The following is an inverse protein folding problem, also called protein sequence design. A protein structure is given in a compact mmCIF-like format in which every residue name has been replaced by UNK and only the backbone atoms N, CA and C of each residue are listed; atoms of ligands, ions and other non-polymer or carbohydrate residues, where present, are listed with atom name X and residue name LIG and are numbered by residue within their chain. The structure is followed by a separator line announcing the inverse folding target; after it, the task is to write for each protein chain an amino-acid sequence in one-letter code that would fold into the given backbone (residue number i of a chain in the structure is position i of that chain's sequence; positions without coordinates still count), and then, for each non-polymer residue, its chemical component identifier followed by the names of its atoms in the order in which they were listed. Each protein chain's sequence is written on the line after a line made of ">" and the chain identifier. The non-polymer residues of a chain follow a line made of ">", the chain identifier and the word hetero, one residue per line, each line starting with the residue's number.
data_IF_764752619626
#
_entry.id   IF_764752619626
#
_cell.length_a   1.000
_cell.length_b   1.000
_cell.length_c   1.000
_cell.angle_alpha   90.00
_cell.angle_beta   90.00
_cell.angle_gamma   90.00
#
_symmetry.space_group_name_H-M   'P 1'
#
loop_
_entity.id
_entity.type
_entity.pdbx_description
1 polymer ?
#
# COMPACT_ATOMS: atom_id res chain seq x y z
N UNK A 1 31.91 -26.26 9.66
CA UNK A 1 30.73 -25.80 8.67
C UNK A 1 31.39 -24.79 8.45
N UNK A 2 31.62 -24.15 7.40
CA UNK A 2 31.43 -23.01 7.11
C UNK A 2 29.72 -22.04 7.07
N UNK A 3 29.40 -21.09 7.27
CA UNK A 3 28.48 -20.15 7.07
C UNK A 3 28.40 -19.96 5.61
N UNK A 4 27.34 -20.27 5.02
CA UNK A 4 26.77 -20.03 3.47
C UNK A 4 26.35 -18.37 4.11
N UNK A 5 27.19 -17.64 3.62
CA UNK A 5 26.96 -15.98 3.03
C UNK A 5 26.44 -16.02 1.93
N UNK A 6 25.23 -16.40 1.76
CA UNK A 6 24.57 -15.77 0.41
C UNK A 6 23.78 -14.63 1.04
N UNK A 7 24.60 -13.53 1.29
CA UNK A 7 24.03 -12.08 1.40
C UNK A 7 24.13 -11.37 -0.38
N UNK A 8 23.06 -11.66 -1.06
CA UNK A 8 22.81 -11.06 -2.41
C UNK A 8 22.05 -10.09 -2.26
N UNK A 9 22.42 -8.80 -2.09
CA UNK A 9 21.86 -7.47 -2.00
C UNK A 9 21.41 -7.49 -3.90
N UNK A 10 20.33 -7.77 -3.96
CA UNK A 10 19.97 -7.58 -5.03
C UNK A 10 20.00 -6.24 -5.41
N UNK A 11 20.60 -5.31 -6.07
CA UNK A 11 20.79 -4.09 -6.24
C UNK A 11 19.64 -3.56 -7.29
N UNK A 12 19.13 -4.64 -7.97
CA UNK A 12 18.06 -4.09 -8.94
C UNK A 12 16.99 -3.55 -8.76
N UNK A 13 16.42 -2.86 -9.79
CA UNK A 13 15.11 -1.97 -10.06
C UNK A 13 14.35 -2.97 -9.61
N UNK A 14 13.39 -2.56 -8.60
CA UNK A 14 12.40 -3.12 -7.82
C UNK A 14 11.11 -2.75 -8.49
N UNK A 15 10.32 -3.57 -8.77
CA UNK A 15 8.83 -3.08 -8.85
C UNK A 15 7.93 -2.82 -7.48
N UNK A 16 6.94 -2.09 -7.78
CA UNK A 16 6.01 -1.28 -6.59
C UNK A 16 4.81 -2.36 -6.10
N UNK A 17 4.44 -2.59 -4.80
CA UNK A 17 3.14 -2.89 -4.61
C UNK A 17 2.18 -2.20 -4.68
N UNK A 18 1.26 -2.48 -4.80
CA UNK A 18 -0.27 -1.34 -4.69
C UNK A 18 -0.88 -1.44 -3.37
N UNK A 19 -1.30 -0.57 -2.83
CA UNK A 19 -2.39 -0.67 -1.12
C UNK A 19 -3.65 0.28 -1.79
N UNK A 20 -4.62 -0.16 -1.26
CA UNK A 20 -6.32 0.49 -1.64
C UNK A 20 -6.94 -0.03 -0.44
N UNK A 21 -7.65 0.86 -0.11
CA UNK A 21 -8.64 0.77 0.98
C UNK A 21 -9.66 1.80 1.31
N UNK A 22 -11.02 1.21 1.53
CA UNK A 22 -12.23 1.97 1.64
C UNK A 22 -12.60 1.51 2.97
N UNK A 23 -13.61 2.81 3.43
CA UNK A 23 -14.62 2.47 4.37
C UNK A 23 -16.18 3.41 3.91
N UNK A 24 -17.08 2.54 3.56
CA UNK A 24 -17.99 2.95 3.85
C UNK A 24 -19.33 3.17 5.23
N UNK A 25 -19.30 4.32 4.71
CA UNK A 25 -20.36 5.09 6.58
C UNK A 25 -21.50 4.57 6.31
N UNK A 26 -22.59 4.45 5.13
CA UNK A 26 -23.76 3.91 4.82
C UNK A 26 -24.02 2.29 5.20
N UNK A 27 -22.83 1.31 5.26
CA UNK A 27 -22.80 0.38 5.50
C UNK A 27 -22.71 -0.82 4.34
N UNK A 28 -22.60 -0.12 2.58
CA UNK A 28 -22.66 -0.87 1.50
C UNK A 28 -21.00 -1.78 1.89
N UNK A 29 -21.50 -3.02 1.30
CA UNK A 29 -20.23 -3.97 0.96
C UNK A 29 -19.02 -3.18 -0.08
N UNK A 30 -18.13 -3.74 0.64
CA UNK A 30 -16.96 -2.50 -0.29
C UNK A 30 -15.94 -3.79 -1.14
N UNK A 31 -16.44 -4.97 -1.06
CA UNK A 31 -15.57 -6.27 -1.79
C UNK A 31 -15.28 -5.98 -3.19
N UNK A 32 -16.65 -5.28 -3.87
CA UNK A 32 -16.00 -5.37 -5.10
C UNK A 32 -15.81 -4.08 -5.54
N UNK A 33 -15.43 -2.98 -4.45
CA UNK A 33 -14.73 -1.73 -4.83
C UNK A 33 -13.19 -1.95 -4.57
N UNK A 34 -13.11 -2.74 -3.81
CA UNK A 34 -11.52 -3.16 -3.45
C UNK A 34 -11.31 -4.11 -4.52
N UNK A 35 -11.62 -4.93 -5.02
CA UNK A 35 -11.62 -5.73 -6.60
C UNK A 35 -11.16 -4.75 -7.91
N UNK A 36 -11.94 -3.76 -8.56
CA UNK A 36 -11.85 -2.99 -8.99
C UNK A 36 -10.81 -1.73 -8.22
N UNK A 37 -10.34 -1.33 -7.91
CA UNK A 37 -9.09 -0.60 -7.29
C UNK A 37 -8.19 -1.57 -7.80
N UNK A 38 -7.78 -2.78 -6.98
CA UNK A 38 -6.59 -3.59 -7.11
C UNK A 38 -6.63 -3.76 -8.64
N UNK A 39 -7.45 -3.79 -9.37
CA UNK A 39 -7.70 -4.16 -10.69
C UNK A 39 -6.84 -3.06 -11.48
N UNK A 40 -7.10 -1.84 -11.05
CA UNK A 40 -6.86 -0.40 -11.88
C UNK A 40 -5.16 -0.28 -11.18
N UNK A 41 -4.93 -1.03 -10.37
CA UNK A 41 -3.57 -0.84 -9.59
C UNK A 41 -2.39 -2.41 -9.84
N UNK A 42 -3.04 -3.21 -10.67
CA UNK A 42 -2.63 -4.62 -11.22
C UNK A 42 -1.48 -4.37 -12.03
N UNK A 43 -1.35 -3.42 -12.44
CA UNK A 43 0.49 -2.81 -13.02
C UNK A 43 1.26 -2.75 -12.13
N UNK A 44 1.67 -2.67 -11.07
CA UNK A 44 2.46 -2.30 -9.52
C UNK A 44 2.55 -3.33 -8.93
N UNK A 45 1.68 -4.74 -9.17
CA UNK A 45 2.26 -6.08 -8.62
C UNK A 45 1.28 -7.58 -9.04
N UNK A 46 2.05 -8.09 -9.68
CA UNK A 46 1.51 -9.58 -10.49
C UNK A 46 1.66 -10.78 -10.22
N UNK A 47 2.40 -10.56 -8.77
CA UNK A 47 2.67 -12.12 -7.92
C UNK A 47 1.62 -12.74 -6.98
N UNK A 48 0.95 -11.94 -6.55
CA UNK A 48 0.49 -12.36 -5.57
C UNK A 48 -1.08 -10.91 -5.31
N UNK A 49 -2.03 -10.94 -4.78
CA UNK A 49 -3.30 -10.51 -4.31
C UNK A 49 -3.79 -10.75 -3.17
N UNK A 50 -4.72 -9.98 -2.68
CA UNK A 50 -5.07 -10.36 -1.32
C UNK A 50 -6.13 -9.04 -0.69
N UNK A 51 -7.33 -9.14 -0.06
CA UNK A 51 -8.42 -8.57 0.10
C UNK A 51 -8.97 -8.91 1.59
N UNK A 52 -8.85 -7.89 2.33
CA UNK A 52 -9.48 -7.91 4.00
C UNK A 52 -10.50 -7.22 4.19
N UNK A 53 -11.42 -7.95 4.50
CA UNK A 53 -12.46 -7.24 5.10
C UNK A 53 -13.12 -7.11 6.25
N UNK A 54 -13.64 -5.82 7.00
CA UNK A 54 -14.84 -6.38 8.36
C UNK A 54 -16.01 -5.72 8.12
N UNK A 55 -16.80 -5.95 9.12
CA UNK A 55 -18.25 -5.63 9.29
C UNK A 55 -18.05 -4.51 10.81
N UNK A 56 -18.39 -3.22 10.82
CA UNK A 56 -17.93 -2.26 11.57
C UNK A 56 -19.38 -2.39 12.65
N UNK A 57 -20.61 -3.05 12.07
CA UNK A 57 -21.82 -2.86 12.86
C UNK A 57 -21.45 -4.26 14.27
N UNK A 58 -21.24 -5.64 12.74
CA UNK A 58 -20.81 -6.67 13.71
C UNK A 58 -20.29 -6.70 14.80
N UNK A 59 -20.58 -7.98 15.43
CA UNK A 59 -19.25 -8.23 17.21
C UNK A 59 -17.96 -8.02 16.79
N UNK A 60 -17.35 -7.84 17.74
CA UNK A 60 -16.23 -7.32 17.74
C UNK A 60 -14.86 -7.95 16.78
N UNK A 61 -14.24 -7.38 15.85
CA UNK A 61 -13.18 -7.50 15.43
C UNK A 61 -13.24 -8.67 13.96
N UNK A 62 -14.54 -9.68 14.04
CA UNK A 62 -14.15 -10.36 12.68
C UNK A 62 -14.06 -9.67 11.14
N UNK A 63 -12.48 -10.05 11.09
CA UNK A 63 -11.90 -9.69 9.88
C UNK A 63 -11.97 -11.15 8.79
N UNK A 64 -12.73 -10.82 8.01
CA UNK A 64 -12.86 -11.69 6.47
C UNK A 64 -11.88 -11.75 5.56
N UNK A 65 -10.58 -12.80 5.11
CA UNK A 65 -9.96 -12.31 4.91
C UNK A 65 -9.58 -13.32 3.30
N UNK A 66 -8.94 -12.90 2.05
CA UNK A 66 -8.56 -14.10 1.16
C UNK A 66 -7.56 -13.54 0.07
N UNK A 67 -6.45 -14.39 0.09
CA UNK A 67 -5.14 -13.82 -0.63
C UNK A 67 -4.67 -15.33 -1.30
N UNK A 68 -3.95 -14.96 -2.28
CA UNK A 68 -3.53 -16.04 -3.44
C UNK A 68 -2.90 -15.18 -4.46
N UNK A 69 -1.99 -16.03 -4.98
CA UNK A 69 -0.53 -15.88 -5.90
C UNK A 69 -1.48 -16.12 -7.44
N UNK A 70 -1.15 -15.17 -7.86
CA UNK A 70 -1.32 -14.42 -9.40
C UNK A 70 -2.55 -13.23 -9.72
N UNK A 71 -2.75 -13.19 -10.52
CA UNK A 71 -3.60 -11.93 -10.89
C UNK A 71 -4.75 -11.66 -10.36
N UNK A 72 -5.24 -10.62 -10.26
CA UNK A 72 -6.49 -10.58 -9.02
C UNK A 72 -7.90 -11.01 -9.66
N UNK A 73 -7.71 -10.86 -10.88
CA UNK A 73 -9.20 -11.57 -11.86
C UNK A 73 -8.71 -13.36 -11.56
N UNK A 74 -7.98 -13.85 -11.49
CA UNK A 74 -7.12 -15.17 -11.33
C UNK A 74 -7.50 -15.41 -9.61
N UNK A 75 -7.25 -14.94 -8.62
CA UNK A 75 -7.42 -14.94 -7.41
C UNK A 75 -9.17 -14.88 -7.12
N UNK A 76 -9.16 -13.56 -7.15
CA UNK A 76 -10.75 -13.18 -6.98
C UNK A 76 -11.66 -13.76 -8.03
N UNK A 77 -12.50 -14.95 -8.02
CA UNK A 77 -13.74 -15.69 -8.80
C UNK A 77 -15.34 -14.63 -7.79
N UNK A 78 -16.15 -15.04 -9.09
CA UNK A 78 -17.35 -13.72 -7.93
C UNK A 78 -17.72 -14.48 -6.51
N UNK A 79 -17.79 -16.04 -6.82
CA UNK A 79 -18.12 -16.45 -5.35
C UNK A 79 -16.97 -16.34 -3.78
N UNK A 80 -15.71 -16.26 -4.44
CA UNK A 80 -14.70 -15.63 -3.39
C UNK A 80 -15.01 -14.00 -2.97
N UNK A 81 -15.48 -13.39 -3.60
CA UNK A 81 -16.27 -11.77 -3.61
C UNK A 81 -17.35 -12.17 -2.71
N UNK A 82 -18.18 -12.48 -2.68
CA UNK A 82 -19.44 -13.24 -2.05
C UNK A 82 -19.19 -13.27 -0.39
N UNK A 83 -17.93 -14.06 -0.42
CA UNK A 83 -17.45 -14.77 0.66
C UNK A 83 -17.35 -13.32 1.68
N UNK A 84 -15.96 -12.41 0.94
CA UNK A 84 -15.91 -11.25 1.75
C UNK A 84 -16.72 -9.72 2.08
N UNK A 85 -17.69 -10.30 2.42
CA UNK A 85 -18.32 -9.05 2.91
C UNK A 85 -17.90 -8.59 4.10
N UNK A 86 -18.39 -7.17 3.96
CA UNK A 86 -17.92 -6.06 4.85
C UNK A 86 -18.35 -4.63 4.11
N UNK A 87 -17.80 -3.44 4.83
CA UNK A 87 -18.68 -2.02 4.66
C UNK A 87 -17.02 -1.23 5.34
N UNK A 88 -15.69 -2.04 5.29
CA UNK A 88 -14.54 -1.51 5.44
C UNK A 88 -14.11 -2.38 5.15
N UNK A 89 -12.76 -2.51 3.94
CA UNK A 89 -11.85 -3.45 3.84
C UNK A 89 -10.66 -2.97 3.29
N UNK A 90 -9.22 -3.64 3.04
CA UNK A 90 -8.10 -3.56 2.41
C UNK A 90 -8.03 -4.24 1.35
N UNK A 91 -7.47 -3.77 0.51
CA UNK A 91 -6.36 -5.03 -0.73
C UNK A 91 -5.33 -4.29 -0.97
N UNK A 92 -4.29 -5.64 -1.77
CA UNK A 92 -3.14 -5.30 -2.22
C UNK A 92 -3.16 -6.08 -3.37
N UNK A 93 -1.49 -5.52 -3.88
CA UNK A 93 -1.43 -6.27 -5.29
C UNK A 93 0.25 -5.91 -4.93
N UNK A 94 1.10 -7.47 -5.32
CA UNK A 94 2.37 -7.53 -4.81
C UNK A 94 3.56 -7.45 -5.70
N UNK A 95 3.98 -7.51 -6.09
CA UNK A 95 5.54 -7.66 -6.69
C UNK A 95 6.61 -7.65 -5.59
N UNK A 96 7.40 -9.13 -5.98
CA UNK A 96 8.45 -9.22 -4.30
C UNK A 96 9.35 -8.09 -4.50
N UNK A 97 9.47 -7.57 -3.68
CA UNK A 97 10.89 -7.19 -3.18
C UNK A 97 11.94 -7.48 -2.32
N UNK A 98 10.63 -8.42 -1.16
CA UNK A 98 11.92 -9.10 -0.22
C UNK A 98 10.59 -10.10 0.58
N UNK A 99 11.42 -11.17 0.44
CA UNK A 99 10.92 -12.63 0.64
C UNK A 99 10.84 -13.39 -0.40
N UNK A 100 10.05 -14.46 -0.15
CA UNK A 100 9.89 -15.46 -1.15
C UNK A 100 8.56 -15.28 -1.51
N UNK A 101 8.23 -15.97 -3.27
CA UNK A 101 7.09 -15.60 -3.25
C UNK A 101 6.38 -16.81 -2.99
N UNK A 102 5.65 -16.76 -2.03
CA UNK A 102 4.62 -18.05 -1.41
C UNK A 102 3.24 -16.91 -0.77
N UNK A 103 2.15 -17.83 -0.59
CA UNK A 103 1.09 -17.16 -0.27
C UNK A 103 0.83 -17.01 1.30
N UNK A 104 1.91 -17.14 2.07
CA UNK A 104 2.05 -16.82 3.89
C UNK A 104 2.71 -15.08 3.49
N UNK A 105 3.33 -14.58 2.35
CA UNK A 105 3.75 -13.07 1.96
C UNK A 105 3.18 -12.51 1.26
N UNK A 106 1.59 -13.00 0.29
CA UNK A 106 1.10 -11.86 0.18
C UNK A 106 0.22 -11.41 1.36
N UNK A 107 -0.29 -10.08 0.93
CA UNK A 107 -0.80 -9.69 1.84
C UNK A 107 -2.36 -9.15 1.71
N UNK A 108 -3.18 -8.57 2.38
CA UNK A 108 -2.66 -7.88 3.45
C UNK A 108 -2.64 -9.24 4.29
N UNK A 109 -1.68 -8.33 5.34
CA UNK A 109 -1.20 -9.34 6.49
C UNK A 109 -2.55 -8.78 7.63
N UNK A 110 -2.86 -10.09 8.24
CA UNK A 110 -4.35 -9.86 9.43
C UNK A 110 -3.64 -10.61 10.59
N UNK A 111 -3.59 -9.39 11.75
CA UNK A 111 -2.92 -10.13 12.76
C UNK A 111 -4.20 -9.75 13.84
N UNK A 112 -4.66 -11.25 14.88
CA UNK A 112 -5.16 -10.91 16.06
C UNK A 112 -4.35 -10.28 17.20
N UNK A 113 -4.74 -10.07 17.99
CA UNK A 113 -4.04 -9.79 19.22
C UNK A 113 -5.30 -9.36 20.60
N UNK A 114 -4.17 -8.74 21.53
CA UNK A 114 -5.25 -8.39 23.07
C UNK A 114 -6.08 -7.54 22.48
N UNK A 115 -6.37 -6.53 21.63
CA UNK A 115 -6.94 -5.23 21.58
C UNK A 115 -7.76 -5.62 20.23
N UNK A 116 -8.32 -6.92 19.20
CA UNK A 116 -8.73 -7.62 18.91
C UNK A 116 -7.77 -7.64 17.00
N UNK A 117 -8.52 -7.38 16.17
CA UNK A 117 -7.53 -7.62 14.94
C UNK A 117 -7.37 -6.32 13.85
N UNK A 118 -6.30 -6.59 13.48
CA UNK A 118 -5.26 -5.76 12.56
C UNK A 118 -5.20 -6.22 11.23
N UNK A 119 -5.20 -5.30 10.09
CA UNK A 119 -5.04 -5.83 8.97
C UNK A 119 -4.19 -4.78 8.16
N UNK A 120 -3.04 -5.00 7.60
CA UNK A 120 -2.24 -4.27 7.19
C UNK A 120 -1.74 -4.58 5.39
N UNK A 121 -1.69 -3.43 4.70
CA UNK A 121 -1.31 -3.61 3.30
C UNK A 121 -0.23 -2.43 3.60
N UNK A 122 1.00 -2.90 2.92
CA UNK A 122 2.47 -1.95 2.79
C UNK A 122 3.06 -2.02 1.40
N UNK A 123 3.31 -0.91 0.64
CA UNK A 123 3.77 -0.77 -0.44
C UNK A 123 5.33 0.23 -0.18
N UNK A 124 6.48 -0.47 -0.36
CA UNK A 124 7.47 -0.24 0.32
C UNK A 124 8.21 -1.38 0.54
N UNK A 125 9.80 -0.73 1.41
CA UNK A 125 10.45 -1.75 2.10
C UNK A 125 11.42 -0.99 3.12
N UNK A 126 11.44 -1.32 4.57
CA UNK A 126 12.31 -0.72 5.54
C UNK A 126 13.50 -1.56 5.31
N UNK A 127 14.40 -0.46 5.68
CA UNK A 127 16.06 -0.62 5.03
C UNK A 127 16.84 -0.77 6.75
N UNK A 128 16.27 -1.03 7.81
CA UNK A 128 16.02 -2.01 9.21
C UNK A 128 15.79 -2.77 9.80
N UNK A 129 14.52 -3.65 8.37
CA UNK A 129 13.81 -4.52 8.72
C UNK A 129 14.72 -6.16 9.41
N UNK A 130 15.33 -6.41 9.25
CA UNK A 130 16.73 -7.29 10.10
C UNK A 130 17.15 -7.02 11.14
N UNK A 131 17.29 -5.57 11.71
CA UNK A 131 17.60 -4.77 12.92
C UNK A 131 16.39 -5.15 13.68
N UNK A 132 15.34 -4.56 13.36
CA UNK A 132 14.00 -4.73 14.11
C UNK A 132 13.58 -6.35 14.53
N UNK A 133 13.83 -7.07 13.59
CA UNK A 133 12.82 -8.62 13.61
C UNK A 133 14.21 -8.96 14.74
N UNK A 134 15.55 -9.15 14.80
CA UNK A 134 15.95 -9.68 15.26
C UNK A 134 16.21 -8.93 17.34
N UNK A 135 15.77 -7.84 16.94
CA UNK A 135 15.18 -6.87 18.71
C UNK A 135 14.22 -7.70 19.02
N UNK A 136 13.24 -7.89 17.92
CA UNK A 136 11.61 -8.25 18.23
C UNK A 136 11.97 -9.74 18.80
N UNK A 137 12.86 -10.80 17.93
CA UNK A 137 12.93 -11.99 18.13
C UNK A 137 13.53 -12.44 19.39
N UNK A 138 14.13 -11.42 19.63
CA UNK A 138 15.20 -11.86 21.10
C UNK A 138 14.13 -11.50 22.37
N UNK A 139 12.83 -11.12 21.76
CA UNK A 139 12.18 -10.37 23.14
C UNK A 139 10.83 -11.69 23.26
N UNK A 140 11.15 -12.70 22.37
CA UNK A 140 10.03 -13.38 22.28
C UNK A 140 8.41 -13.21 21.00
N UNK A 141 9.20 -12.74 19.76
CA UNK A 141 8.55 -12.69 18.81
C UNK A 141 8.40 -13.64 17.95
N UNK A 142 7.75 -14.47 17.07
CA UNK A 142 7.37 -15.33 16.49
C UNK A 142 6.59 -14.66 14.88
N UNK A 143 7.82 -14.96 14.15
CA UNK A 143 7.51 -14.06 12.74
C UNK A 143 7.01 -15.43 11.60
N UNK A 144 5.87 -15.25 10.91
CA UNK A 144 5.27 -16.15 10.17
C UNK A 144 5.63 -16.24 8.77
N UNK A 145 6.23 -15.03 8.70
CA UNK A 145 6.45 -14.59 7.15
C UNK A 145 8.04 -13.69 7.10
N UNK A 146 8.70 -13.90 5.51
CA UNK A 146 9.93 -13.37 5.52
C UNK A 146 10.08 -11.73 5.46
N UNK A 147 8.62 -11.54 4.67
CA UNK A 147 8.28 -9.80 4.82
C UNK A 147 8.32 -8.71 6.00
N UNK A 148 9.24 -7.29 5.21
CA UNK A 148 8.99 -6.87 6.29
C UNK A 148 8.01 -6.01 6.86
N UNK A 149 6.88 -6.22 5.98
CA UNK A 149 5.65 -5.76 6.68
C UNK A 149 5.18 -6.50 7.91
N UNK A 150 5.50 -7.22 7.86
CA UNK A 150 5.12 -8.14 9.39
C UNK A 150 5.71 -7.66 10.64
N UNK A 151 7.00 -7.36 10.65
CA UNK A 151 7.72 -6.24 11.79
C UNK A 151 6.66 -4.55 11.86
N UNK A 152 6.17 -4.61 10.86
CA UNK A 152 5.57 -3.07 10.92
C UNK A 152 3.94 -3.54 11.96
N UNK A 153 3.34 -4.69 11.76
CA UNK A 153 2.42 -5.15 12.19
C UNK A 153 2.39 -5.63 13.31
N UNK A 154 3.57 -6.31 13.82
CA UNK A 154 4.41 -6.74 15.38
C UNK A 154 4.42 -5.47 15.98
N UNK A 155 5.08 -4.72 15.39
CA UNK A 155 5.68 -3.20 16.22
C UNK A 155 4.14 -2.29 16.75
N UNK A 156 3.33 -2.13 16.04
CA UNK A 156 1.72 -1.18 16.00
C UNK A 156 1.02 -2.77 16.74
N UNK A 157 1.01 -3.58 17.02
CA UNK A 157 0.18 -4.69 17.59
C UNK A 157 0.82 -4.56 19.39
N UNK A 158 2.56 -4.48 19.51
CA UNK A 158 3.25 -4.60 20.26
C UNK A 158 3.17 -2.89 20.62
N UNK A 159 2.73 -1.91 20.22
CA UNK A 159 2.78 -0.48 21.06
C UNK A 159 1.67 -0.29 21.45
N UNK A 160 0.35 -1.06 20.63
CA UNK A 160 -1.24 -0.83 20.92
C UNK A 160 -1.42 -1.83 22.21
N UNK A 161 -0.70 -2.52 22.93
CA UNK A 161 -0.94 -2.68 24.24
C UNK A 161 -0.65 -1.88 25.56
N UNK A 162 -0.04 -0.51 24.98
CA UNK A 162 0.70 -0.36 26.07
C UNK A 162 -0.05 1.37 25.47
N UNK A 163 -0.58 1.64 24.47
CA UNK A 163 -1.19 3.02 24.08
C UNK A 163 -2.83 3.12 23.95
N UNK A 164 -3.39 3.90 24.35
CA UNK A 164 -4.88 4.87 24.58
C UNK A 164 -5.48 4.54 23.08
N UNK A 165 -5.00 4.99 21.59
CA UNK A 165 -5.74 4.65 20.44
C UNK A 165 -4.63 3.79 19.35
N UNK A 166 -5.10 3.51 18.62
CA UNK A 166 -4.27 2.58 17.56
C UNK A 166 -3.71 3.93 17.30
N UNK A 167 -3.83 4.81 16.47
CA UNK A 167 -2.97 6.20 16.01
C UNK A 167 -1.92 6.32 16.61
N UNK A 168 -2.07 6.46 18.15
CA UNK A 168 -0.52 6.29 18.78
C UNK A 168 0.20 5.53 18.88
N UNK A 169 -0.21 4.21 18.49
CA UNK A 169 0.86 3.03 18.28
C UNK A 169 1.09 3.16 17.32
N UNK A 170 0.32 2.98 16.11
CA UNK A 170 1.09 3.69 14.73
C UNK A 170 2.24 4.81 14.66
N UNK A 171 1.79 5.78 15.61
CA UNK A 171 2.98 7.24 15.86
C UNK A 171 3.94 6.40 16.41
N UNK A 172 3.92 5.46 17.62
CA UNK A 172 5.29 4.86 18.44
C UNK A 172 6.17 3.99 17.10
N UNK A 173 5.71 3.03 16.71
CA UNK A 173 5.74 2.48 15.43
C UNK A 173 7.02 3.61 14.25
N UNK A 174 6.19 4.16 13.78
CA UNK A 174 6.94 4.57 13.13
C UNK A 174 7.96 5.56 13.37
N UNK A 175 8.39 5.69 14.82
CA UNK A 175 9.36 6.67 14.95
C UNK A 175 10.57 5.43 14.84
N UNK A 176 10.60 4.10 14.69
CA UNK A 176 11.33 2.93 15.06
C UNK A 176 12.23 2.37 13.49
N UNK A 177 10.65 2.39 12.68
CA UNK A 177 10.96 1.97 11.05
C UNK A 177 11.57 2.99 10.66
N UNK A 178 12.43 2.52 9.76
CA UNK A 178 13.19 3.55 8.49
C UNK A 178 13.01 2.95 7.17
N UNK A 179 12.84 3.58 6.08
CA UNK A 179 12.61 3.55 5.09
C UNK A 179 11.62 4.06 4.17
N UNK A 180 11.51 3.64 2.98
CA UNK A 180 10.37 4.22 1.98
C UNK A 180 8.64 3.00 2.14
N UNK A 181 7.56 4.13 2.66
CA UNK A 181 6.40 3.40 2.95
C UNK A 181 4.94 4.33 2.69
N UNK A 182 4.29 3.56 2.51
CA UNK A 182 2.87 3.98 2.48
C UNK A 182 1.64 2.88 2.35
N UNK A 183 1.03 2.71 3.93
CA UNK A 183 0.61 2.09 4.84
C UNK A 183 -0.90 2.22 4.52
N UNK A 184 -1.78 1.47 4.79
CA UNK A 184 -2.84 0.37 4.63
C UNK A 184 -3.78 0.20 5.83
N UNK A 185 -4.05 0.48 6.85
CA UNK A 185 -4.31 -0.40 7.95
C UNK A 185 -5.60 -0.39 7.84
N UNK A 186 -5.84 -1.29 8.26
CA UNK A 186 -7.66 -1.84 9.13
C UNK A 186 -7.45 -2.08 10.65
N UNK A 187 -8.51 -1.51 11.07
CA UNK A 187 -9.22 -2.31 12.53
C UNK A 187 -10.52 -2.04 12.66
N UNK A 188 -10.98 -3.07 13.08
CA UNK A 188 -12.07 -3.40 13.05
C UNK A 188 -13.23 -2.30 13.11
N UNK A 189 -12.67 -0.45 12.79
CA UNK A 189 -14.06 0.32 13.19
C UNK A 189 -13.18 1.24 12.41
N UNK A 190 -11.80 1.54 12.03
CA UNK A 190 -10.99 2.32 11.32
C UNK A 190 -10.44 2.14 10.13
N UNK A 191 -10.55 3.09 9.28
CA UNK A 191 -9.50 2.85 7.93
C UNK A 191 -8.46 3.85 8.46
N UNK A 192 -7.10 3.94 8.09
CA UNK A 192 -5.85 4.48 8.50
C UNK A 192 -4.63 4.53 7.29
N UNK A 193 -4.28 5.74 7.05
CA UNK A 193 -3.14 5.52 5.74
C UNK A 193 -2.23 6.19 6.63
N UNK A 194 -0.98 5.42 6.41
CA UNK A 194 0.28 6.53 6.38
C UNK A 194 1.19 6.09 5.07
N UNK A 195 1.46 7.41 5.59
CA UNK A 195 2.83 7.77 3.88
C UNK A 195 4.48 7.89 4.97
N UNK A 196 5.36 7.62 4.52
CA UNK A 196 6.74 7.64 4.61
C UNK A 196 7.24 9.35 4.75
N UNK A 197 7.65 9.77 6.26
CA UNK A 197 8.46 11.62 5.99
C UNK A 197 8.83 11.58 5.05
N UNK A 198 9.42 10.93 4.25
CA UNK A 198 10.27 12.01 3.22
C UNK A 198 9.06 12.14 1.38
N UNK A 199 7.79 11.28 2.11
CA UNK A 199 7.17 10.90 0.67
C UNK A 199 7.37 10.00 -0.88
N UNK A 200 8.42 9.53 -0.37
CA UNK A 200 8.87 7.99 -1.69
C UNK A 200 7.54 7.50 -1.94
N UNK A 201 6.88 6.88 -1.37
CA UNK A 201 6.05 6.31 -1.83
C UNK A 201 4.76 6.90 -1.75
N UNK A 202 3.73 6.96 -3.00
CA UNK A 202 2.65 7.44 -3.48
C UNK A 202 1.16 7.06 -2.22
N UNK A 203 0.49 7.96 -1.91
CA UNK A 203 -0.59 7.73 -1.17
C UNK A 203 -1.58 8.52 -1.46
N UNK A 204 -3.07 8.44 -1.83
CA UNK A 204 -3.95 9.22 -1.96
C UNK A 204 -5.36 9.07 -1.14
N UNK A 205 -5.90 9.92 -1.21
CA UNK A 205 -7.25 9.96 -0.83
C UNK A 205 -8.12 10.31 -2.03
N UNK A 206 -9.41 9.46 -1.71
CA UNK A 206 -10.70 9.46 -2.75
C UNK A 206 -12.44 9.82 -1.63
N UNK A 207 -13.00 10.11 -2.44
CA UNK A 207 -14.87 10.18 -1.46
C UNK A 207 -15.56 10.01 -2.53
N UNK A 208 -16.08 8.38 -2.10
CA UNK A 208 -17.47 8.19 -3.09
C UNK A 208 -18.26 8.12 -2.53
N UNK A 209 -19.32 9.32 -2.50
CA UNK A 209 -20.71 9.05 -1.21
C UNK A 209 -20.07 9.57 -0.07
N UNK A 210 -20.46 8.49 0.80
CA UNK A 210 -20.04 8.85 2.10
C UNK A 210 -18.90 7.51 2.03
N UNK A 211 -18.23 7.27 1.35
CA UNK A 211 -17.26 5.88 1.31
C UNK A 211 -15.60 6.74 1.15
N UNK A 212 -14.77 6.71 2.65
CA UNK A 212 -13.46 7.12 2.33
C UNK A 212 -12.42 6.27 1.07
N UNK A 213 -11.96 6.34 0.75
CA UNK A 213 -10.90 5.85 -0.02
C UNK A 213 -9.55 6.24 0.27
N UNK A 214 -8.41 4.98 0.34
CA UNK A 214 -7.79 5.50 0.30
C UNK A 214 -6.67 4.22 -0.68
N UNK A 215 -5.76 4.59 -1.73
CA UNK A 215 -5.18 4.22 -2.88
C UNK A 215 -3.48 4.47 -2.94
N UNK A 216 -2.66 3.93 -3.40
CA UNK A 216 -1.47 3.94 -4.06
C UNK A 216 -1.61 5.06 -5.38
N UNK A 217 -2.43 4.98 -6.24
CA UNK A 217 -2.39 6.00 -7.68
C UNK A 217 -4.28 6.40 -7.72
N UNK A 218 -4.14 7.62 -7.90
CA UNK A 218 -5.71 8.08 -8.46
C UNK A 218 -6.36 7.45 -9.66
N UNK A 219 -5.70 6.44 -10.39
CA UNK A 219 -6.31 6.05 -11.10
C UNK A 219 -7.36 4.38 -10.85
N UNK A 220 -7.07 4.22 -9.49
CA UNK A 220 -7.87 3.43 -8.52
C UNK A 220 -8.98 3.76 -8.04
N UNK A 221 -8.69 5.34 -7.89
CA UNK A 221 -9.64 5.91 -7.18
C UNK A 221 -10.89 6.07 -8.57
N UNK A 222 -10.33 6.46 -9.41
CA UNK A 222 -11.51 6.48 -10.78
C UNK A 222 -12.37 5.77 -11.42
N UNK A 223 -11.60 4.17 -11.30
CA UNK A 223 -12.09 2.82 -11.47
C UNK A 223 -13.37 2.38 -11.04
N UNK A 224 -13.20 3.31 -9.63
CA UNK A 224 -14.93 3.13 -8.72
C UNK A 224 -15.27 3.80 -8.62
N UNK A 225 -15.45 4.88 -9.48
CA UNK A 225 -16.56 6.48 -9.59
C UNK A 225 -15.59 7.70 -8.13
N UNK A 226 -14.84 7.25 -7.53
CA UNK A 226 -14.86 8.26 -6.38
C UNK A 226 -13.39 9.24 -7.32
N UNK A 227 -14.06 10.32 -5.96
CA UNK A 227 -13.46 11.54 -6.44
C UNK A 227 -12.07 12.00 -5.49
N UNK A 228 -11.35 12.47 -6.33
CA UNK A 228 -9.76 12.24 -5.75
C UNK A 228 -10.25 13.91 -4.76
N UNK A 229 -9.52 13.59 -3.88
CA UNK A 229 -9.84 14.89 -2.91
C UNK A 229 -8.10 15.21 -2.37
N UNK A 230 -6.99 14.62 -2.19
CA UNK A 230 -5.92 15.02 -2.20
C UNK A 230 -4.92 14.02 -2.02
N UNK A 231 -3.47 13.54 -2.17
CA UNK A 231 -2.63 13.18 -1.49
C UNK A 231 -2.46 12.96 -0.35
N UNK A 232 -1.85 12.05 0.74
CA UNK A 232 -1.66 11.83 1.93
C UNK A 232 -0.25 12.58 1.88
N UNK A 233 -0.09 13.76 2.69
CA UNK A 233 1.00 14.16 3.17
C UNK A 233 2.22 13.17 3.25
N UNK A 234 3.60 13.87 2.77
CA UNK A 234 4.66 12.89 3.36
C UNK A 234 4.97 13.34 4.97
N UNK A 235 5.08 11.97 5.68
CA UNK A 235 4.79 12.19 7.14
C UNK A 235 3.95 12.05 8.07
N UNK A 236 2.25 12.13 7.20
CA UNK A 236 0.98 12.35 7.59
C UNK A 236 0.26 10.71 7.79
N UNK A 237 -0.57 10.56 8.67
CA UNK A 237 -1.43 9.57 9.66
C UNK A 237 -2.64 10.41 8.89
N UNK A 238 -3.39 10.02 8.48
CA UNK A 238 -4.84 9.58 8.36
C UNK A 238 -5.94 8.90 8.68
N UNK A 239 -6.84 9.09 9.13
CA UNK A 239 -7.60 8.36 9.92
C UNK A 239 -8.66 8.65 9.75
N UNK A 240 -9.99 7.62 9.16
CA UNK A 240 -11.19 7.43 9.26
C UNK A 240 -12.30 6.70 9.80
N UNK A 241 -13.37 7.31 10.87
CA UNK A 241 -13.83 6.21 11.61
C UNK A 241 -15.09 6.34 11.53
N UNK A 242 -15.98 6.12 12.26
CA UNK A 242 -17.48 5.65 11.98
C UNK A 242 -17.97 7.36 12.29
N UNK A 243 -17.28 8.26 12.36
CA UNK A 243 -17.85 9.83 12.17
C UNK A 243 -17.69 10.30 11.20
N UNK A 244 -17.38 9.93 10.26
CA UNK A 244 -16.93 10.10 8.75
C UNK A 244 -16.05 11.27 8.90
N UNK A 245 -15.24 11.80 10.02
CA UNK A 245 -14.61 13.01 9.95
C UNK A 245 -12.66 12.51 9.20
N UNK A 246 -12.41 13.07 8.79
CA UNK A 246 -10.71 13.16 8.36
C UNK A 246 -10.11 13.89 9.07
N UNK A 247 -9.22 12.63 10.22
CA UNK A 247 -8.35 12.85 10.83
C UNK A 247 -7.32 13.16 10.36
N UNK A 248 -5.86 13.95 10.84
CA UNK A 248 -4.94 14.17 10.72
C UNK A 248 -3.60 14.00 11.27
N UNK A 249 -2.77 13.60 11.88
CA UNK A 249 -1.43 13.59 12.50
C UNK A 249 -0.56 13.55 11.77
N UNK A 250 0.71 14.36 12.30
CA UNK A 250 1.68 14.52 11.49
C UNK A 250 2.75 13.63 12.30
N UNK A 251 3.80 13.14 11.91
CA UNK A 251 5.11 12.19 12.61
C UNK A 251 6.02 13.78 12.56
N UNK A 252 6.61 13.57 13.96
CA UNK A 252 7.23 15.11 14.47
C UNK A 252 8.59 14.70 14.01
N UNK A 253 9.04 14.94 12.40
CA UNK A 253 10.28 14.87 11.95
C UNK A 253 9.92 15.91 11.08
N UNK A 254 11.60 16.78 10.79
CA UNK A 254 11.83 17.76 9.50
C UNK A 254 12.81 17.28 8.57
N UNK A 255 12.00 16.53 7.86
CA UNK A 255 12.92 16.15 6.82
C UNK A 255 12.45 16.64 5.55
N UNK A 256 13.57 16.69 4.51
CA UNK A 256 13.51 16.98 3.28
C UNK A 256 12.71 16.19 2.24
N UNK A 257 11.20 16.62 1.69
CA UNK A 257 10.66 15.64 0.68
C UNK A 257 11.17 14.78 -0.71
N UNK A 258 11.08 13.93 -0.85
CA UNK A 258 11.93 13.18 -1.62
C UNK A 258 11.35 12.12 -2.67
N UNK A 259 10.12 13.31 -3.27
CA UNK A 259 9.70 11.80 -4.49
C UNK A 259 10.25 11.27 -5.24
N UNK A 260 9.92 9.77 -5.11
CA UNK A 260 10.79 8.56 -5.88
C UNK A 260 10.11 9.24 -7.30
N UNK A 261 11.34 9.57 -8.30
CA UNK A 261 11.05 9.94 -9.80
C UNK A 261 10.57 8.78 -10.45
N UNK A 262 10.94 7.67 -10.19
CA UNK A 262 10.80 6.41 -11.34
C UNK A 262 8.77 6.10 -10.28
N UNK A 263 8.53 7.02 -10.00
CA UNK A 263 6.84 6.61 -9.58
C UNK A 263 6.49 7.46 -11.35
N UNK A 264 6.82 8.31 -11.43
CA UNK A 264 6.85 9.48 -12.75
C UNK A 264 7.31 8.97 -13.94
N UNK A 265 8.46 8.42 -14.00
CA UNK A 265 8.78 7.48 -15.24
C UNK A 265 8.11 6.14 -15.88
N UNK A 266 8.22 5.31 -14.63
CA UNK A 266 8.26 4.27 -14.94
C UNK A 266 6.89 3.33 -14.13
N UNK A 267 6.68 3.52 -12.90
CA UNK A 267 5.78 2.54 -11.93
C UNK A 267 4.37 3.08 -12.80
N UNK A 268 3.76 4.54 -12.78
CA UNK A 268 2.70 4.55 -11.93
C UNK A 268 1.51 4.48 -13.42
N UNK A 269 0.65 4.85 -13.68
CA UNK A 269 -0.47 4.72 -15.09
C UNK A 269 -0.04 6.02 -15.13
N UNK A 270 -0.07 6.46 -16.52
CA UNK A 270 -0.26 7.43 -17.22
C UNK A 270 -1.44 8.69 -17.08
N UNK A 271 -2.44 8.15 -16.78
CA UNK A 271 -3.63 8.72 -16.27
C UNK A 271 -3.73 9.10 -14.93
N UNK A 272 -2.47 8.92 -13.75
CA UNK A 272 -2.75 9.35 -12.66
C UNK A 272 -2.01 10.35 -12.27
N UNK A 273 -2.34 11.28 -11.42
CA UNK A 273 -2.04 12.02 -10.24
C UNK A 273 -1.05 11.95 -9.24
N UNK A 274 0.09 12.63 -8.78
CA UNK A 274 0.81 12.32 -7.73
C UNK A 274 1.22 13.36 -7.69
N UNK A 275 1.04 13.73 -5.98
CA UNK A 275 2.00 14.83 -5.49
C UNK A 275 1.48 16.33 -6.38
N UNK A 276 0.30 16.41 -6.90
CA UNK A 276 -0.09 17.44 -7.76
C UNK A 276 0.26 17.29 -9.57
N UNK A 277 1.13 16.45 -10.05
CA UNK A 277 2.05 16.40 -10.76
C UNK A 277 1.32 15.04 -12.02
N UNK A 278 0.76 15.25 -13.00
CA UNK A 278 0.59 14.67 -14.15
C UNK A 278 1.29 13.89 -14.23
N UNK A 279 1.19 12.42 -14.28
CA UNK A 279 2.49 11.23 -15.05
C UNK A 279 2.46 11.58 -15.90
N UNK A 280 1.48 11.73 -16.90
CA UNK A 280 1.50 11.98 -18.33
C UNK A 280 2.35 12.98 -19.13
N UNK A 281 2.26 14.38 -18.29
CA UNK A 281 2.47 15.63 -18.51
C UNK A 281 4.56 15.28 -18.11
N UNK A 282 4.70 14.62 -17.11
CA UNK A 282 5.53 14.28 -16.52
C UNK A 282 7.00 13.42 -17.57
N UNK A 283 6.28 12.78 -18.04
CA UNK A 283 6.37 11.93 -19.53
C UNK A 283 6.79 13.00 -20.95
N UNK A 284 5.62 13.37 -20.74
CA UNK A 284 5.88 13.92 -22.50
C UNK A 284 6.85 14.92 -22.14
N UNK A 285 7.20 16.14 -20.92
CA UNK A 285 8.14 16.87 -20.81
C UNK A 285 9.49 15.96 -20.73
N UNK A 286 9.91 14.56 -20.17
CA UNK A 286 11.08 13.82 -20.13
C UNK A 286 10.83 13.45 -21.59
N UNK A 287 10.49 12.86 -22.36
CA UNK A 287 10.57 12.84 -23.98
C UNK A 287 11.11 13.60 -24.54
N UNK A 288 10.15 15.15 -24.69
CA UNK A 288 10.94 16.20 -25.24
C UNK A 288 12.23 16.45 -25.01
N UNK A 289 12.31 16.50 -23.67
CA UNK A 289 14.01 16.66 -22.96
C UNK A 289 14.75 15.80 -23.91
N UNK A 290 14.62 14.79 -23.46
CA UNK A 290 15.38 13.51 -24.36
C UNK A 290 15.33 14.29 -25.58
N UNK A 291 14.65 14.16 -26.63
CA UNK A 291 15.03 14.47 -27.76
C UNK A 291 15.88 15.68 -28.13
N UNK A 292 15.84 16.61 -27.39
CA UNK A 292 16.34 17.62 -27.86
C UNK A 292 18.07 17.44 -27.24
N UNK A 293 18.12 16.95 -25.99
CA UNK A 293 19.58 16.33 -25.42
C UNK A 293 20.26 15.48 -26.46
N UNK A 294 19.33 14.65 -26.97
CA UNK A 294 20.28 13.00 -27.68
C UNK A 294 19.19 13.12 -29.22
N UNK A 295 19.82 14.35 -30.06
CA UNK A 295 18.88 14.57 -31.49
C UNK A 295 19.10 13.22 -32.05
N UNK A 296 17.92 12.99 -32.78
CA UNK A 296 18.33 11.36 -33.92
C UNK A 296 17.28 12.01 -35.01
N UNK A 297 17.87 11.84 -36.58
CA UNK A 297 17.55 12.18 -37.76
C UNK A 297 16.77 10.70 -37.55
N UNK A 298 15.09 10.63 -37.60
CA UNK A 298 14.32 9.54 -37.82
C UNK A 298 13.05 10.03 -38.52
N UNK A 299 12.87 9.38 -39.29
CA UNK A 299 11.55 9.43 -40.37
C UNK A 299 10.31 9.07 -39.16
N UNK A 300 10.41 8.59 -37.89
CA UNK A 300 9.51 7.37 -37.32
C UNK A 300 10.02 7.30 -35.99
N UNK A 301 9.04 7.33 -34.77
CA UNK A 301 9.49 6.74 -33.50
C UNK A 301 8.68 6.06 -33.29
N UNK A 302 8.58 4.58 -32.97
CA UNK A 302 8.01 3.62 -32.73
C UNK A 302 8.31 2.83 -31.17
N UNK A 303 6.92 2.98 -30.40
CA UNK A 303 7.61 1.90 -29.23
C UNK A 303 7.54 0.39 -29.49
N UNK A 304 8.31 -0.14 -28.72
CA UNK A 304 8.37 -1.31 -28.80
C UNK A 304 8.11 -1.99 -27.49
N UNK A 305 8.11 -1.67 -26.15
CA UNK A 305 7.44 -2.28 -25.57
C UNK A 305 6.15 -1.96 -24.85
N UNK A 306 4.84 -2.90 -25.00
CA UNK A 306 3.85 -2.90 -24.06
C UNK A 306 3.63 -1.93 -23.59
N UNK A 307 4.29 -2.20 -22.18
CA UNK A 307 4.41 -0.99 -21.15
C UNK A 307 5.52 0.60 -21.58
N UNK A 308 5.78 0.92 -22.48
CA UNK A 308 6.18 2.43 -22.91
C UNK A 308 5.16 2.58 -23.78
N UNK A 309 3.78 2.74 -23.94
CA UNK A 309 2.25 2.93 -24.46
C UNK A 309 2.63 4.86 -23.84
N UNK A 310 3.38 5.31 -23.24
CA UNK A 310 3.43 6.57 -22.98
C UNK A 310 4.15 7.16 -23.55
N UNK A 311 4.52 7.16 -25.00
CA UNK A 311 5.39 7.73 -25.86
C UNK A 311 4.81 9.03 -26.22
#
# INVERSE_FOLDING_TARGET
>A
MQPSSNNCYDTGLREECGVFGIYDLDGADVSPSIYYGLSALQHRGQESCGIAVSDTSGPKGHVKSYKGLGLVNEVFKESKLEELSGNIGIGHVRYSTTGSTTVENAQPLVLNYLKGSLSLSHNGNLVNAMELREQMENTGAIFHTSIDSEIIAYGIARERVHSKTVEEAILRTVKEIRGAYALVIMSPRKLIGVRDPYGLKPLCIGKRDNAWVLASESCALTSIGAEFVRDVAPGEIVTFDKTGNLKSEFMPVDVKKAHCIFEYIYFARLDSKIDNISVYEARIRGGATLAKTYPVDADLVCCLLYTSDAA
#
